data_IF_506137515300
#
_entry.id   IF_506137515300
#
_cell.length_a   1.000
_cell.length_b   1.000
_cell.length_c   1.000
_cell.angle_alpha   90.00
_cell.angle_beta   90.00
_cell.angle_gamma   90.00
#
_symmetry.space_group_name_H-M   'P 1'
#
loop_
_entity.id
_entity.type
_entity.pdbx_description
1 polymer ?
#
# COMPACT_ATOMS: atom_id res chain seq x y z
N UNK A 1 -27.81 22.68 -10.82
CA UNK A 1 -27.48 22.50 -12.19
C UNK A 1 -25.68 21.58 -12.66
N UNK A 2 -25.87 20.99 -13.17
CA UNK A 2 -24.21 20.37 -13.69
C UNK A 2 -23.34 21.60 -14.98
N UNK A 3 -23.21 22.81 -14.40
CA UNK A 3 -22.41 23.71 -15.47
C UNK A 3 -21.43 22.53 -16.34
N UNK A 4 -21.35 22.02 -17.36
CA UNK A 4 -20.35 21.56 -18.18
C UNK A 4 -19.26 22.83 -18.72
N UNK A 5 -18.29 23.03 -17.62
CA UNK A 5 -16.94 23.11 -17.48
C UNK A 5 -16.39 22.65 -19.43
N UNK A 6 -16.20 23.92 -20.05
CA UNK A 6 -15.39 23.48 -20.91
C UNK A 6 -13.36 22.86 -20.66
N UNK A 7 -13.45 22.39 -20.09
CA UNK A 7 -12.32 21.81 -19.57
C UNK A 7 -11.40 21.18 -20.72
N UNK A 8 -10.20 21.94 -20.89
CA UNK A 8 -9.20 21.80 -21.97
C UNK A 8 -8.03 20.89 -20.91
N UNK A 9 -7.45 20.53 -20.10
CA UNK A 9 -6.98 19.98 -19.53
C UNK A 9 -6.18 20.23 -17.90
N UNK A 10 -5.38 19.60 -17.35
CA UNK A 10 -5.10 19.80 -16.29
C UNK A 10 -3.38 20.51 -16.35
N UNK A 11 -3.33 21.68 -15.87
CA UNK A 11 -1.02 22.21 -15.99
C UNK A 11 -0.47 21.35 -14.65
N UNK A 12 -0.12 20.44 -14.96
CA UNK A 12 1.04 19.70 -13.80
C UNK A 12 2.28 20.19 -13.84
N UNK A 13 3.07 20.47 -12.74
CA UNK A 13 4.11 20.94 -12.47
C UNK A 13 5.66 20.35 -13.04
N UNK A 14 6.14 20.24 -14.19
CA UNK A 14 7.02 19.34 -14.30
C UNK A 14 8.12 18.95 -13.36
N UNK A 15 8.34 19.33 -12.23
CA UNK A 15 8.84 18.88 -11.22
C UNK A 15 7.82 17.51 -10.52
N UNK A 16 6.44 17.65 -10.51
CA UNK A 16 5.61 16.17 -10.49
C UNK A 16 5.67 15.57 -11.48
N UNK A 17 5.35 15.93 -12.42
CA UNK A 17 4.96 15.09 -13.48
C UNK A 17 6.56 14.35 -13.75
N UNK A 18 7.96 14.18 -13.76
CA UNK A 18 8.73 13.84 -13.88
C UNK A 18 9.36 13.19 -12.79
N UNK A 19 8.80 13.26 -11.52
CA UNK A 19 9.10 12.41 -10.14
C UNK A 19 8.65 11.40 -10.09
N UNK A 20 9.60 9.86 -10.35
CA UNK A 20 9.09 8.62 -10.72
C UNK A 20 8.62 7.92 -9.32
N UNK A 21 8.93 8.28 -8.57
CA UNK A 21 8.43 8.48 -7.21
C UNK A 21 7.14 8.60 -6.52
N UNK A 22 6.29 9.32 -7.24
CA UNK A 22 4.91 9.25 -6.96
C UNK A 22 4.19 8.61 -8.57
N UNK A 23 2.89 7.53 -8.28
CA UNK A 23 2.47 7.25 -9.62
C UNK A 23 1.67 8.93 -10.00
N UNK A 24 0.83 8.10 -11.14
CA UNK A 24 0.02 9.11 -11.62
C UNK A 24 -1.12 9.94 -10.96
N UNK A 25 -1.52 8.94 -10.42
CA UNK A 25 -2.90 9.06 -9.07
C UNK A 25 -2.11 10.35 -8.04
N UNK A 26 -1.00 10.06 -7.47
CA UNK A 26 -0.42 10.61 -6.00
C UNK A 26 -0.36 12.24 -7.03
N UNK A 27 -0.12 12.40 -8.27
CA UNK A 27 0.56 13.53 -8.91
C UNK A 27 -0.89 14.35 -9.18
N UNK A 28 -1.43 13.44 -9.92
CA UNK A 28 -3.12 14.42 -10.19
C UNK A 28 -3.89 14.70 -8.64
N UNK A 29 -3.87 13.96 -7.56
CA UNK A 29 -4.49 14.13 -6.44
C UNK A 29 -3.46 15.44 -6.03
N UNK A 30 -2.21 15.65 -5.97
CA UNK A 30 -1.70 16.81 -5.10
C UNK A 30 -1.95 17.94 -5.99
N UNK A 31 -2.32 17.58 -7.62
CA UNK A 31 -2.62 18.90 -8.02
C UNK A 31 -4.49 19.42 -7.94
N UNK A 32 -5.29 18.65 -7.51
CA UNK A 32 -6.17 18.80 -7.28
C UNK A 32 -6.40 19.40 -5.83
N UNK A 33 -5.79 18.64 -5.18
CA UNK A 33 -5.83 19.13 -3.35
C UNK A 33 -5.18 20.73 -3.60
N UNK A 34 -4.36 21.46 -4.52
CA UNK A 34 -3.93 22.49 -4.93
C UNK A 34 -4.81 23.45 -5.52
N UNK A 35 -5.39 23.21 -6.38
CA UNK A 35 -6.66 23.43 -6.80
C UNK A 35 -8.16 23.56 -5.92
N UNK A 36 -8.05 22.87 -4.95
CA UNK A 36 -9.09 23.13 -4.06
C UNK A 36 -8.54 23.80 -2.60
N UNK A 37 -7.28 24.22 -2.47
CA UNK A 37 -6.66 24.94 -1.49
C UNK A 37 -6.96 26.32 -1.10
N UNK A 38 -7.37 27.28 -0.04
CA UNK A 38 -8.03 28.43 0.23
C UNK A 38 -6.68 28.60 1.67
N UNK A 39 -6.24 30.41 1.33
CA UNK A 39 -4.73 30.37 2.03
C UNK A 39 -5.25 30.44 3.66
N UNK A 40 -6.38 30.48 3.97
CA UNK A 40 -6.72 30.48 5.39
C UNK A 40 -6.91 29.15 5.71
N UNK A 41 -7.81 28.29 5.12
CA UNK A 41 -8.59 26.85 5.50
C UNK A 41 -7.75 25.79 4.99
N UNK A 42 -6.94 25.92 4.01
CA UNK A 42 -6.83 25.06 3.26
C UNK A 42 -7.93 24.23 2.64
N UNK A 43 -6.96 22.64 1.71
CA UNK A 43 -7.66 22.32 1.03
C UNK A 43 -9.18 21.53 2.06
N UNK A 44 -10.18 22.07 2.06
CA UNK A 44 -11.43 21.28 2.78
C UNK A 44 -12.17 19.96 2.52
N UNK A 45 -11.82 19.61 1.09
CA UNK A 45 -12.44 18.60 0.37
C UNK A 45 -12.08 17.08 0.67
N UNK A 46 -13.77 16.39 1.03
CA UNK A 46 -13.43 15.21 1.48
C UNK A 46 -12.86 14.32 0.79
N UNK A 47 -12.81 13.38 1.82
CA UNK A 47 -12.24 11.80 1.42
C UNK A 47 -12.95 11.19 -0.16
N UNK A 48 -14.31 11.82 0.54
CA UNK A 48 -15.42 11.30 -0.49
C UNK A 48 -15.74 11.94 -1.51
N UNK A 49 -15.16 13.20 -1.38
CA UNK A 49 -15.26 13.94 -2.67
C UNK A 49 -14.00 13.89 -3.78
N UNK A 50 -12.74 12.93 -3.08
CA UNK A 50 -11.57 12.93 -4.52
C UNK A 50 -12.30 11.13 -4.61
N UNK A 51 -12.74 10.25 -3.91
CA UNK A 51 -13.41 9.17 -4.31
C UNK A 51 -14.17 9.37 -5.97
N UNK A 52 -14.97 10.19 -5.50
CA UNK A 52 -15.64 10.53 -7.21
C UNK A 52 -15.41 10.81 -7.63
N UNK A 53 -14.83 12.01 -7.77
CA UNK A 53 -13.79 12.77 -8.55
C UNK A 53 -12.54 11.93 -9.68
N UNK A 54 -12.23 11.08 -8.97
CA UNK A 54 -10.87 10.13 -9.38
C UNK A 54 -11.36 9.09 -10.06
N UNK A 55 -12.96 8.49 -9.22
CA UNK A 55 -13.26 7.07 -9.54
C UNK A 55 -12.60 6.14 -8.87
N UNK A 56 -12.11 6.49 -7.58
CA UNK A 56 -11.49 5.63 -6.67
C UNK A 56 -12.14 5.15 -5.45
N UNK A 57 -11.82 4.47 -4.64
CA UNK A 57 -12.77 3.89 -3.26
C UNK A 57 -12.21 4.81 -2.08
N UNK A 58 -12.58 5.10 -1.71
CA UNK A 58 -12.64 6.41 -0.21
C UNK A 58 -11.46 5.82 0.94
N UNK A 59 -11.44 4.71 0.86
CA UNK A 59 -10.45 3.77 1.52
C UNK A 59 -8.74 4.07 0.71
N UNK A 60 -9.18 3.75 -0.68
CA UNK A 60 -7.67 4.27 -1.57
C UNK A 60 -7.44 5.37 -1.90
N UNK A 61 -8.23 6.11 -1.88
CA UNK A 61 -7.98 8.05 -1.37
C UNK A 61 -7.27 8.07 -0.40
N UNK A 62 -7.75 7.20 1.05
CA UNK A 62 -7.59 7.53 2.45
C UNK A 62 -5.31 7.28 2.14
N UNK A 63 -5.37 6.28 1.68
CA UNK A 63 -3.83 5.43 1.81
C UNK A 63 -3.07 6.68 0.88
N UNK A 64 -3.69 6.96 -0.49
CA UNK A 64 -2.84 8.42 -0.79
C UNK A 64 -2.72 9.62 -0.43
N UNK A 65 -3.66 9.80 0.57
CA UNK A 65 -3.83 11.17 1.59
C UNK A 65 -2.49 11.13 2.99
N UNK A 66 -2.26 9.58 3.12
CA UNK A 66 -1.67 9.28 4.79
C UNK A 66 0.11 8.94 3.85
N UNK A 67 0.09 8.50 2.85
CA UNK A 67 1.02 8.23 1.90
C UNK A 67 1.72 9.58 1.43
N UNK A 68 1.25 10.15 1.08
CA UNK A 68 1.91 11.52 0.68
C UNK A 68 1.85 12.76 1.77
N UNK A 69 1.39 12.58 3.42
CA UNK A 69 1.62 13.29 4.32
C UNK A 69 2.96 13.09 5.01
N UNK A 70 3.26 11.65 4.81
CA UNK A 70 4.10 10.40 4.92
C UNK A 70 5.38 11.15 4.61
N UNK A 71 5.26 11.47 3.46
CA UNK A 71 6.16 11.80 2.71
C UNK A 71 6.84 13.74 2.76
N UNK A 72 5.68 14.00 3.54
CA UNK A 72 5.88 15.24 3.68
C UNK A 72 5.55 16.40 2.29
N UNK A 73 4.82 15.99 2.07
CA UNK A 73 4.17 16.69 0.55
C UNK A 73 2.88 17.36 0.89
N UNK A 74 2.52 16.81 1.49
CA UNK A 74 1.88 17.72 2.65
C UNK A 74 1.18 17.57 4.10
N UNK A 75 0.67 18.90 4.26
CA UNK A 75 0.21 18.81 6.41
C UNK A 75 -1.67 18.44 6.09
N UNK A 76 -1.37 17.76 7.46
CA UNK A 76 -2.87 17.32 7.68
C UNK A 76 -3.38 17.90 9.10
N UNK A 77 -4.25 18.88 8.73
CA UNK A 77 -5.04 19.64 10.11
C UNK A 77 -6.37 18.86 10.65
N UNK A 78 -6.19 18.73 11.84
CA UNK A 78 -7.56 17.84 12.70
C UNK A 78 -8.40 19.26 13.27
N UNK A 79 -8.85 19.85 12.99
CA UNK A 79 -10.05 20.66 13.73
C UNK A 79 -11.32 19.78 14.68
N UNK A 80 -10.98 20.08 15.81
CA UNK A 80 -11.86 19.29 17.31
C UNK A 80 -12.50 19.95 18.03
N UNK A 81 -13.90 19.55 18.00
CA UNK A 81 -14.83 20.64 19.11
C UNK A 81 -14.59 19.40 20.04
N UNK A 82 -14.23 19.32 21.24
CA UNK A 82 -14.15 18.45 21.98
C UNK A 82 -13.94 17.32 21.80
N UNK A 83 -14.74 16.23 21.76
CA UNK A 83 -14.51 14.53 21.13
C UNK A 83 -14.83 14.46 19.55
N UNK A 84 -15.40 15.65 18.58
CA UNK A 84 -15.61 15.60 17.53
C UNK A 84 -14.40 15.81 16.67
N UNK A 85 -13.72 15.62 16.01
CA UNK A 85 -13.58 16.17 14.49
C UNK A 85 -14.53 16.80 14.00
N UNK A 86 -14.02 18.13 13.38
CA UNK A 86 -15.17 19.08 12.92
C UNK A 86 -14.93 19.23 10.95
N UNK A 87 -13.45 19.21 11.15
CA UNK A 87 -12.87 19.85 9.84
C UNK A 87 -11.49 19.35 9.72
N UNK A 88 -11.41 18.90 8.66
CA UNK A 88 -9.87 18.15 8.37
C UNK A 88 -9.08 19.54 6.84
N UNK A 89 -8.49 19.94 7.46
CA UNK A 89 -7.34 20.85 6.40
C UNK A 89 -6.31 20.37 5.97
N UNK A 90 -6.10 20.19 4.23
CA UNK A 90 -5.02 19.38 4.11
C UNK A 90 -4.62 21.11 3.21
N UNK A 91 -3.25 21.24 3.42
CA UNK A 91 -2.11 22.31 2.85
C UNK A 91 -0.97 21.60 1.96
N UNK A 92 -0.52 21.72 1.02
CA UNK A 92 0.65 21.37 0.25
C UNK A 92 1.74 21.97 0.94
N UNK A 93 2.60 21.00 1.30
CA UNK A 93 3.71 21.26 1.77
C UNK A 93 4.96 22.11 0.92
N UNK A 94 5.00 22.67 0.20
CA UNK A 94 5.58 23.68 -0.67
C UNK A 94 7.14 22.82 -1.66
N UNK A 95 6.77 21.88 -2.29
CA UNK A 95 8.13 21.43 -3.04
C UNK A 95 8.87 22.16 -3.76
N UNK A 96 8.17 22.97 -4.46
CA UNK A 96 7.96 23.60 -5.86
C UNK A 96 8.96 25.10 -4.81
N UNK A 97 9.04 25.86 -4.02
CA UNK A 97 9.82 26.95 -3.66
C UNK A 97 11.38 26.26 -3.42
N UNK A 98 12.05 26.48 -4.23
CA UNK A 98 13.24 26.48 -4.42
C UNK A 98 14.04 27.72 -3.09
N UNK A 99 14.67 27.33 -2.19
CA UNK A 99 15.42 28.39 -1.04
C UNK A 99 15.98 28.78 -1.98
N UNK A 100 16.00 30.82 -1.67
CA UNK A 100 16.47 31.62 -2.33
C UNK A 100 17.92 31.39 -3.04
N UNK A 101 18.15 31.01 -4.63
CA UNK A 101 19.55 31.08 -4.64
C UNK A 101 19.98 32.00 -5.28
N UNK A 102 20.99 33.05 -4.55
CA UNK A 102 21.67 34.10 -4.98
C UNK A 102 22.59 34.41 -6.10
N UNK A 103 21.96 34.62 -7.43
CA UNK A 103 22.57 34.44 -8.73
C UNK A 103 21.61 35.13 -9.42
N UNK A 104 21.78 36.76 -9.00
CA UNK A 104 21.75 37.20 -10.42
C UNK A 104 23.06 36.96 -11.47
N UNK A 105 22.91 37.26 -13.12
CA UNK A 105 23.73 37.12 -13.97
C UNK A 105 24.44 35.48 -14.05
N UNK A 106 23.21 34.66 -14.75
CA UNK A 106 23.42 33.56 -15.66
C UNK A 106 22.92 33.57 -17.12
N UNK A 107 23.61 33.68 -17.63
CA UNK A 107 23.08 34.28 -19.47
C UNK A 107 21.76 32.68 -19.77
N UNK A 108 21.17 33.23 -21.14
CA UNK A 108 20.17 32.87 -21.35
C UNK A 108 20.74 31.32 -22.39
N UNK A 109 20.77 30.44 -22.28
CA UNK A 109 21.25 29.42 -23.21
C UNK A 109 20.94 29.37 -24.57
N UNK A 110 19.34 29.89 -24.95
CA UNK A 110 19.02 29.89 -26.03
C UNK A 110 19.73 31.03 -26.79
N UNK A 111 20.30 30.79 -27.92
CA UNK A 111 20.65 31.78 -28.60
C UNK A 111 19.14 31.94 -29.73
N UNK A 112 19.57 33.22 -30.35
CA UNK A 112 18.59 33.98 -31.56
C UNK A 112 18.72 32.94 -32.76
N UNK A 113 17.24 33.13 -33.47
CA UNK A 113 16.86 33.29 -34.56
C UNK A 113 17.11 31.77 -35.24
N UNK A 114 15.75 30.89 -35.77
CA UNK A 114 15.45 30.19 -37.06
C UNK A 114 16.11 29.00 -37.09
N UNK A 115 14.87 28.11 -37.30
CA UNK A 115 14.59 26.87 -37.31
C UNK A 115 15.78 25.68 -37.41
N UNK A 116 15.01 24.59 -37.81
CA UNK A 116 15.93 23.24 -37.28
C UNK A 116 16.50 22.16 -38.57
N UNK A 117 17.82 21.24 -38.27
CA UNK A 117 17.75 19.89 -38.64
C UNK A 117 18.29 19.01 -37.49
N UNK A 118 18.57 17.99 -37.64
CA UNK A 118 17.93 16.80 -38.45
C UNK A 118 17.78 15.25 -37.54
N UNK A 119 16.67 14.11 -37.87
CA UNK A 119 17.34 13.18 -37.78
C UNK A 119 18.59 11.82 -37.47
N UNK A 120 18.64 11.03 -37.14
CA UNK A 120 19.44 10.02 -36.84
C UNK A 120 20.68 10.70 -35.55
N UNK A 121 21.13 9.25 -34.63
CA UNK A 121 21.55 8.09 -35.35
C UNK A 121 21.59 7.35 -33.85
N UNK A 122 21.32 5.91 -33.77
CA UNK A 122 20.84 4.54 -33.46
C UNK A 122 21.96 5.04 -31.69
N UNK A 123 21.39 3.50 -30.60
CA UNK A 123 22.23 3.66 -29.76
C UNK A 123 21.78 2.86 -29.26
N UNK A 124 21.93 1.20 -28.99
CA UNK A 124 21.43 -0.03 -28.50
C UNK A 124 22.92 0.37 -27.71
N UNK A 125 23.08 -0.98 -26.46
CA UNK A 125 22.63 -2.00 -25.86
C UNK A 125 22.62 -1.95 -24.17
N UNK A 126 22.08 -2.80 -23.71
CA UNK A 126 21.68 -3.30 -22.62
C UNK A 126 23.18 -4.04 -21.55
N UNK A 127 23.97 -3.47 -20.47
CA UNK A 127 24.13 -4.38 -19.40
C UNK A 127 24.35 -4.08 -18.23
N UNK A 128 25.34 -4.89 -17.01
CA UNK A 128 24.73 -4.19 -15.79
C UNK A 128 26.84 -3.96 -15.21
N UNK A 129 26.86 -4.02 -14.41
CA UNK A 129 26.35 -3.43 -12.79
C UNK A 129 27.66 -2.27 -12.12
N UNK A 130 27.01 -1.97 -10.92
CA UNK A 130 27.87 -1.92 -9.83
C UNK A 130 28.76 -0.72 -9.53
N UNK A 131 28.89 -0.09 -8.34
CA UNK A 131 28.29 -0.05 -7.32
C UNK A 131 28.72 1.28 -6.37
N UNK A 132 28.62 2.06 -5.50
CA UNK A 132 28.38 3.17 -4.29
C UNK A 132 29.61 3.87 -4.65
N UNK A 133 30.37 4.45 -3.16
CA UNK A 133 29.72 4.65 -1.72
C UNK A 133 29.93 6.48 -1.37
N UNK A 134 29.18 7.21 -0.46
CA UNK A 134 28.16 7.24 0.54
C UNK A 134 27.26 7.49 0.57
N UNK A 135 26.94 8.35 1.03
CA UNK A 135 26.51 8.77 2.75
C UNK A 135 25.73 9.15 3.21
N UNK A 136 25.09 9.24 4.52
CA UNK A 136 24.85 8.06 5.21
C UNK A 136 23.31 7.24 5.78
N UNK A 137 22.90 6.65 6.47
CA UNK A 137 21.72 6.01 6.56
C UNK A 137 21.33 5.22 6.12
N UNK A 138 22.11 4.25 5.60
CA UNK A 138 21.96 3.16 4.44
C UNK A 138 22.09 1.68 4.39
N UNK A 139 22.23 1.33 5.95
CA UNK A 139 22.67 -0.11 6.82
C UNK A 139 21.39 -1.12 5.99
N UNK A 140 20.51 -0.96 6.23
CA UNK A 140 19.76 -2.44 6.80
C UNK A 140 18.89 -2.40 5.13
N UNK A 141 19.16 -1.69 4.06
CA UNK A 141 18.08 -2.37 3.29
C UNK A 141 18.92 -2.87 2.22
N UNK A 142 19.94 -3.92 2.12
CA UNK A 142 20.84 -4.67 1.58
C UNK A 142 20.63 -6.20 2.66
N UNK A 143 20.43 -5.65 4.04
CA UNK A 143 19.78 -6.87 4.61
C UNK A 143 18.17 -7.79 4.25
N UNK A 144 17.74 -6.96 5.02
CA UNK A 144 16.06 -6.70 4.70
C UNK A 144 15.61 -7.61 3.19
N UNK A 145 16.22 -6.90 2.13
CA UNK A 145 16.51 -7.91 0.83
C UNK A 145 17.24 -9.00 0.83
N UNK A 146 18.42 -9.43 1.42
CA UNK A 146 18.50 -10.46 1.44
C UNK A 146 17.79 -11.64 2.27
N UNK A 147 17.19 -11.28 3.19
CA UNK A 147 16.53 -11.76 4.42
C UNK A 147 15.22 -12.41 3.96
N UNK A 148 14.45 -11.13 3.13
CA UNK A 148 13.12 -11.75 2.24
C UNK A 148 13.25 -12.58 0.91
N UNK A 149 14.85 -12.05 0.43
CA UNK A 149 15.20 -13.54 -0.66
C UNK A 149 15.55 -15.56 -0.29
N UNK A 150 15.30 -15.16 1.20
CA UNK A 150 15.97 -16.01 2.06
C UNK A 150 14.54 -16.68 2.39
N UNK A 151 13.86 -16.05 2.80
CA UNK A 151 12.48 -16.31 3.38
C UNK A 151 11.65 -16.59 2.39
N UNK A 152 11.85 -15.99 1.46
CA UNK A 152 11.26 -16.26 0.09
C UNK A 152 11.30 -17.66 -0.69
N UNK A 153 12.38 -17.88 -0.66
CA UNK A 153 13.11 -19.22 -1.42
C UNK A 153 13.05 -20.39 -0.24
N UNK A 154 12.82 -20.37 0.94
CA UNK A 154 12.13 -21.35 1.73
C UNK A 154 10.69 -20.72 1.84
N UNK A 155 9.46 -20.25 1.57
CA UNK A 155 8.27 -20.50 1.18
C UNK A 155 7.62 -21.26 0.43
N UNK A 156 6.87 -22.33 0.61
CA UNK A 156 6.37 -23.07 -0.24
C UNK A 156 6.02 -22.41 -1.57
N UNK A 157 4.20 -21.94 -1.52
CA UNK A 157 3.64 -21.35 -2.04
C UNK A 157 3.99 -20.03 -2.45
N UNK A 158 4.69 -20.28 -3.61
CA UNK A 158 5.48 -19.00 -4.67
C UNK A 158 4.60 -17.90 -5.01
N UNK A 159 3.35 -17.68 -4.62
CA UNK A 159 2.04 -16.54 -5.00
C UNK A 159 1.88 -15.31 -4.52
N UNK A 160 2.27 -14.15 -5.35
CA UNK A 160 2.22 -12.55 -4.91
C UNK A 160 3.26 -11.92 -3.91
N UNK A 161 4.42 -12.54 -4.49
CA UNK A 161 5.59 -11.95 -4.23
C UNK A 161 5.80 -10.71 -3.91
N UNK A 162 5.30 -9.67 -4.87
CA UNK A 162 4.85 -8.03 -4.42
C UNK A 162 4.12 -7.69 -2.84
N UNK A 163 3.20 -8.45 -2.77
CA UNK A 163 2.44 -8.09 -1.37
C UNK A 163 2.97 -8.90 -0.24
N UNK A 164 3.97 -9.75 -0.36
CA UNK A 164 4.86 -10.22 0.42
C UNK A 164 5.78 -9.71 0.90
N UNK A 165 6.47 -9.12 -0.20
CA UNK A 165 7.27 -8.18 -0.12
C UNK A 165 7.10 -6.96 0.99
N UNK A 166 6.28 -6.14 0.30
CA UNK A 166 5.08 -5.16 0.73
C UNK A 166 4.65 -5.26 2.31
N UNK A 167 4.51 -6.55 2.84
CA UNK A 167 4.47 -7.23 4.05
C UNK A 167 5.79 -7.34 5.24
N UNK A 168 6.79 -7.58 4.16
CA UNK A 168 7.84 -7.66 5.07
C UNK A 168 8.21 -6.41 5.06
N UNK A 169 8.53 -5.43 4.39
CA UNK A 169 9.05 -4.16 4.29
C UNK A 169 8.18 -3.17 5.56
N UNK A 170 6.81 -3.61 5.55
CA UNK A 170 5.78 -3.03 6.89
C UNK A 170 6.08 -3.47 7.90
N UNK A 171 6.54 -4.67 8.35
CA UNK A 171 7.15 -5.24 9.44
C UNK A 171 8.58 -5.06 9.78
N UNK A 172 9.42 -4.75 8.98
CA UNK A 172 11.04 -4.62 9.04
C UNK A 172 11.29 -5.23 10.25
N UNK A 173 11.49 -6.91 10.17
CA UNK A 173 11.87 -7.08 10.83
C UNK A 173 13.69 -7.69 10.75
N UNK A 174 14.20 -7.41 12.46
CA UNK A 174 15.38 -7.33 13.01
C UNK A 174 15.88 -8.79 12.56
N UNK A 175 17.24 -9.13 12.95
CA UNK A 175 17.95 -10.48 12.84
C UNK A 175 17.68 -11.34 13.65
N UNK A 176 16.77 -11.18 15.12
CA UNK A 176 16.89 -12.26 15.81
C UNK A 176 15.10 -12.43 15.08
N UNK A 177 13.99 -11.83 14.98
CA UNK A 177 12.56 -11.61 14.37
C UNK A 177 12.72 -12.68 12.71
N UNK A 178 13.79 -12.31 12.05
CA UNK A 178 14.09 -13.11 10.78
C UNK A 178 14.25 -14.21 10.99
N UNK A 179 15.04 -14.90 12.31
CA UNK A 179 15.56 -16.18 12.93
C UNK A 179 14.65 -17.30 13.33
N UNK A 180 13.69 -16.30 14.20
CA UNK A 180 12.20 -16.74 14.48
C UNK A 180 11.07 -17.03 13.37
N UNK A 181 11.13 -15.89 12.40
CA UNK A 181 10.30 -16.55 11.14
C UNK A 181 10.76 -17.66 10.30
N UNK A 182 11.98 -18.07 10.05
CA UNK A 182 12.33 -19.06 9.24
C UNK A 182 12.72 -20.08 9.86
N UNK A 183 12.62 -20.13 11.66
CA UNK A 183 12.67 -21.46 12.51
C UNK A 183 10.85 -21.73 11.98
N UNK A 184 10.17 -20.64 12.57
CA UNK A 184 8.54 -21.36 12.32
C UNK A 184 7.87 -21.38 11.02
N UNK A 185 8.41 -21.16 9.79
CA UNK A 185 8.17 -21.47 8.87
C UNK A 185 8.58 -22.63 8.10
N UNK A 186 10.11 -23.62 9.14
CA UNK A 186 10.30 -24.37 8.50
C UNK A 186 9.21 -25.68 9.40
N UNK A 187 8.83 -25.15 10.67
CA UNK A 187 7.79 -26.13 11.18
C UNK A 187 6.49 -25.90 11.04
N UNK A 188 6.18 -25.08 10.47
CA UNK A 188 4.55 -25.07 9.48
C UNK A 188 4.79 -25.84 8.46
N UNK A 189 6.10 -25.84 7.48
CA UNK A 189 6.44 -26.70 5.77
C UNK A 189 6.00 -28.04 6.61
N UNK A 190 6.50 -28.72 7.60
CA UNK A 190 6.41 -29.62 7.71
C UNK A 190 5.04 -30.12 9.23
N UNK A 191 4.26 -29.16 8.74
CA UNK A 191 2.90 -28.98 10.06
C UNK A 191 1.90 -30.25 9.10
N UNK A 192 1.15 -31.10 9.61
CA UNK A 192 0.08 -31.63 8.67
C UNK A 192 -1.07 -30.92 7.83
N UNK A 193 -1.28 -29.92 8.18
CA UNK A 193 -2.06 -29.01 7.73
C UNK A 193 -1.43 -28.38 6.74
N UNK A 194 -0.83 -28.11 6.41
CA UNK A 194 0.38 -27.65 4.99
C UNK A 194 0.56 -29.08 4.27
N UNK A 195 0.81 -30.21 5.06
CA UNK A 195 1.15 -31.01 4.04
C UNK A 195 0.16 -31.97 3.41
N UNK A 196 -1.16 -31.67 4.01
CA UNK A 196 -1.92 -32.06 4.06
C UNK A 196 -3.08 -31.92 2.59
N UNK A 197 -3.57 -32.34 1.46
CA UNK A 197 -3.85 -32.21 0.34
C UNK A 197 -2.90 -31.32 -0.50
N UNK A 198 -2.26 -32.08 -0.56
CA UNK A 198 -1.22 -31.30 -1.50
C UNK A 198 -0.28 -29.57 -1.25
N UNK A 199 -0.69 -29.09 0.00
CA UNK A 199 -0.49 -28.00 0.37
C UNK A 199 -1.46 -26.60 0.09
N UNK A 200 -3.17 -27.10 -0.72
CA UNK A 200 -4.23 -26.64 -1.06
C UNK A 200 -4.18 -25.51 -0.11
N UNK A 201 -3.97 -25.23 1.55
CA UNK A 201 -4.81 -24.68 2.63
C UNK A 201 -3.53 -23.85 3.10
N UNK A 202 -2.04 -23.76 2.36
CA UNK A 202 -1.19 -23.10 2.81
C UNK A 202 -1.33 -21.83 2.42
N UNK A 203 -1.06 -20.76 3.17
CA UNK A 203 -1.89 -19.32 3.07
C UNK A 203 -0.49 -19.11 2.07
N UNK A 204 -0.95 -17.80 1.32
CA UNK A 204 -0.50 -16.81 0.86
C UNK A 204 0.83 -16.12 1.84
N UNK A 205 2.30 -15.60 1.57
CA UNK A 205 2.86 -15.30 2.07
C UNK A 205 3.22 -14.36 2.63
N UNK A 206 2.03 -13.24 2.37
CA UNK A 206 1.83 -12.03 3.18
C UNK A 206 0.80 -11.97 3.80
N UNK A 207 -0.17 -13.45 3.90
CA UNK A 207 -0.76 -13.48 5.16
C UNK A 207 -0.57 -14.03 6.02
N UNK A 208 0.24 -15.12 6.24
CA UNK A 208 1.43 -15.35 7.04
C UNK A 208 1.98 -14.03 7.47
N UNK A 209 2.31 -13.33 6.65
CA UNK A 209 3.19 -11.90 7.82
C UNK A 209 2.31 -11.33 7.80
N UNK A 210 1.13 -10.75 7.48
CA UNK A 210 0.48 -9.97 8.11
C UNK A 210 -0.18 -10.30 9.35
N UNK A 211 -0.68 -11.47 9.51
CA UNK A 211 -0.77 -12.29 10.76
C UNK A 211 -0.24 -12.69 11.54
N UNK A 212 1.05 -12.06 12.05
CA UNK A 212 2.30 -12.77 12.55
C UNK A 212 2.44 -13.85 13.07
N UNK A 213 1.96 -14.95 12.36
CA UNK A 213 2.04 -16.59 12.02
C UNK A 213 2.86 -17.24 12.38
N UNK A 214 4.05 -16.67 12.83
CA UNK A 214 5.36 -17.54 13.43
C UNK A 214 5.24 -17.45 14.91
N UNK A 215 4.15 -16.59 15.29
CA UNK A 215 3.51 -17.10 17.10
C UNK A 215 2.43 -18.49 16.81
N UNK A 216 1.87 -19.02 16.23
CA UNK A 216 0.71 -19.73 15.57
C UNK A 216 1.43 -20.84 16.30
N UNK A 217 0.92 -22.03 17.67
CA UNK A 217 1.02 -22.70 18.18
C UNK A 217 0.44 -24.18 16.97
N UNK A 218 1.50 -24.71 16.68
CA UNK A 218 1.21 -25.98 15.69
C UNK A 218 1.29 -26.60 16.86
N UNK A 219 0.08 -27.94 16.40
CA UNK A 219 -0.08 -28.97 17.77
C UNK A 219 0.40 -29.73 16.77
N UNK A 220 1.54 -30.66 17.70
CA UNK A 220 2.65 -31.49 17.50
C UNK A 220 1.36 -32.64 16.94
N UNK A 221 2.38 -33.75 16.19
CA UNK A 221 1.82 -34.95 14.91
C UNK A 221 1.86 -35.96 16.43
N UNK A 222 1.65 -35.90 17.32
CA UNK A 222 0.97 -37.01 18.46
C UNK A 222 -0.48 -37.25 18.17
N UNK A 223 -0.75 -38.38 17.55
CA UNK A 223 -2.16 -38.77 16.81
C UNK A 223 -3.29 -38.63 17.78
N UNK A 224 -4.08 -37.80 18.12
CA UNK A 224 -5.19 -37.57 18.60
C UNK A 224 -6.22 -36.87 17.57
N UNK A 225 -7.28 -37.86 17.41
CA UNK A 225 -7.90 -36.79 16.67
C UNK A 225 -9.08 -35.91 17.26
N UNK A 226 -8.91 -34.61 16.79
CA UNK A 226 -9.89 -33.77 18.01
C UNK A 226 -11.00 -33.74 16.66
N UNK A 227 -11.85 -35.53 17.58
CA UNK A 227 -13.02 -35.14 16.91
C UNK A 227 -14.07 -33.62 17.18
N UNK A 228 -14.96 -33.11 15.93
CA UNK A 228 -15.75 -31.88 16.25
C UNK A 228 -16.30 -31.77 17.89
N UNK A 229 -15.77 -30.65 18.60
CA UNK A 229 -16.55 -30.46 19.01
C UNK A 229 -17.95 -30.05 19.28
N UNK A 230 -18.61 -30.61 17.95
CA UNK A 230 -19.76 -30.18 17.76
C UNK A 230 -21.01 -31.45 17.65
N UNK A 231 -20.30 -32.81 18.36
CA UNK A 231 -20.98 -34.02 18.99
C UNK A 231 -22.33 -33.21 19.53
N UNK A 232 -22.59 -32.33 19.92
CA UNK A 232 -23.56 -31.93 20.90
C UNK A 232 -24.59 -31.14 20.29
N UNK A 233 -24.57 -31.05 19.38
CA UNK A 233 -26.00 -30.38 18.34
C UNK A 233 -27.24 -31.07 18.87
N UNK A 234 -28.49 -30.76 19.25
CA UNK A 234 -29.24 -31.67 19.18
C UNK A 234 -30.19 -31.91 17.54
N UNK A 235 -29.61 -33.62 17.82
CA UNK A 235 -30.23 -34.49 16.76
C UNK A 235 -31.77 -34.22 16.27
N UNK A 236 -31.88 -32.68 15.23
CA UNK A 236 -33.70 -32.07 14.96
C UNK A 236 -34.40 -32.81 14.35
N UNK A 237 -35.61 -34.16 15.90
CA UNK A 237 -36.26 -34.84 14.76
C UNK A 237 -37.40 -34.22 14.35
N UNK A 238 -38.02 -35.15 13.11
CA UNK A 238 -39.37 -34.24 12.63
C UNK A 238 -40.17 -33.78 13.48
N UNK A 239 -40.98 -34.67 14.83
CA UNK A 239 -41.27 -34.13 16.03
C UNK A 239 -41.27 -32.90 16.45
N UNK A 240 -40.08 -32.29 16.74
CA UNK A 240 -39.64 -31.34 17.31
C UNK A 240 -40.39 -30.23 16.95
N UNK A 241 -40.83 -30.38 15.23
CA UNK A 241 -41.78 -28.85 14.48
C UNK A 241 -42.97 -29.53 14.81
N UNK A 242 -43.87 -29.83 15.88
CA UNK A 242 -45.29 -30.01 15.97
C UNK A 242 -45.73 -28.59 15.36
N UNK A 243 -46.50 -29.32 14.17
CA UNK A 243 -47.60 -28.16 13.26
C UNK A 243 -48.59 -27.57 14.11
N UNK A 244 -48.92 -26.32 14.46
CA UNK A 244 -49.75 -26.09 14.86
C UNK A 244 -51.29 -26.45 14.32
N UNK A 245 -51.93 -27.12 14.85
CA UNK A 245 -53.59 -27.50 14.23
C UNK A 245 -54.47 -26.81 13.05
N UNK A 246 -54.21 -25.18 13.83
CA UNK A 246 -54.71 -24.00 12.64
C UNK A 246 -53.64 -23.61 11.25
N UNK A 247 -52.71 -24.49 10.87
CA UNK A 247 -52.08 -24.32 9.67
C UNK A 247 -51.55 -22.98 9.20
N UNK A 248 -51.19 -22.48 10.37
CA UNK A 248 -49.93 -21.25 9.82
C UNK A 248 -48.07 -20.98 10.26
N UNK A 249 -47.93 -20.84 9.38
CA UNK A 249 -46.52 -21.35 9.39
C UNK A 249 -46.31 -19.91 10.62
N UNK A 250 -44.95 -20.95 11.17
CA UNK A 250 -44.30 -19.74 12.66
C UNK A 250 -43.17 -19.14 11.96
N UNK A 251 -42.96 -17.88 11.56
CA UNK A 251 -41.74 -17.08 11.25
C UNK A 251 -42.43 -15.67 12.04
#
# INVERSE_FOLDING_TARGET
>A
MITQRKFQGVWIPASLWLDHSLSTNEKVMLVEIGSLEDDIRGCYATNAHFAEFFGLSVSRVSEIISGLAERGLITIEQIREGKRVVERRIRLSNPFEKPNTPSENAANPFGKDGEPPSENTKGSNTSMSNTKRVKDLRASGTEVDAAFEQFWKLYPKKKGRKDALKAWSKLNPDADLQAVMIVALANHCASRDWTKDGGQYIPHASTWLNGERWHDVLQPATGAGHGSNFNNLPQHTPDMYQEAPDGRPNF
#
